data_IF_918274166262
#
_entry.id   IF_918274166262
#
_cell.length_a   1.000
_cell.length_b   1.000
_cell.length_c   1.000
_cell.angle_alpha   90.00
_cell.angle_beta   90.00
_cell.angle_gamma   90.00
#
_symmetry.space_group_name_H-M   'P 1'
#
loop_
_entity.id
_entity.type
_entity.pdbx_description
1 polymer ?
#
# COMPACT_ATOMS: atom_id res chain seq x y z
N UNK A 1 -11.55 2.77 -2.21
CA UNK A 1 -11.03 2.39 -1.27
C UNK A 1 -11.80 1.76 0.27
N UNK A 2 -11.39 0.51 0.74
CA UNK A 2 -11.41 0.30 2.26
C UNK A 2 -10.53 1.92 2.88
N UNK A 3 -11.39 2.06 4.22
CA UNK A 3 -10.03 3.10 5.53
C UNK A 3 -8.94 2.28 5.38
N UNK A 4 -9.22 0.67 5.69
CA UNK A 4 -7.43 0.41 5.58
C UNK A 4 -6.43 0.48 4.26
N UNK A 5 -7.43 0.28 3.16
CA UNK A 5 -6.61 0.24 2.08
C UNK A 5 -5.63 1.59 2.02
N UNK A 6 -6.51 2.62 2.43
CA UNK A 6 -6.44 4.07 2.29
C UNK A 6 -5.24 4.38 3.06
N UNK A 7 -5.71 3.95 4.26
CA UNK A 7 -4.27 4.07 5.62
C UNK A 7 -3.02 3.36 4.75
N UNK A 8 -2.74 1.99 4.37
CA UNK A 8 -1.61 1.18 3.68
C UNK A 8 -1.32 2.26 2.61
N UNK A 9 -2.12 2.58 1.85
CA UNK A 9 -1.46 3.62 0.20
C UNK A 9 -0.69 4.81 0.50
N UNK A 10 -1.46 5.25 1.93
CA UNK A 10 -1.06 6.62 2.20
C UNK A 10 0.57 6.20 2.94
N UNK A 11 0.27 5.14 3.77
CA UNK A 11 1.98 4.74 4.56
C UNK A 11 2.75 4.07 3.61
N UNK A 12 2.33 4.03 2.20
CA UNK A 12 3.47 3.27 1.26
C UNK A 12 3.40 3.86 0.34
N UNK A 13 2.82 5.49 -0.07
CA UNK A 13 3.20 6.72 -0.60
C UNK A 13 4.62 7.44 0.02
N UNK A 14 4.48 6.72 1.65
CA UNK A 14 5.92 8.06 2.52
C UNK A 14 7.06 6.83 2.06
N UNK A 15 7.35 5.84 1.54
CA UNK A 15 8.22 4.58 1.99
C UNK A 15 9.11 5.13 0.99
N UNK A 16 10.59 5.02 1.16
CA UNK A 16 11.77 5.20 -0.06
C UNK A 16 12.13 3.84 -0.45
N UNK A 17 11.68 4.47 -2.10
CA UNK A 17 12.28 3.36 -3.06
C UNK A 17 13.59 3.95 -3.60
N UNK A 18 14.14 3.04 -4.03
CA UNK A 18 14.96 3.04 -5.28
C UNK A 18 14.97 3.35 -6.42
N UNK A 19 15.89 4.15 -6.95
CA UNK A 19 15.88 4.76 -8.43
C UNK A 19 15.20 4.26 -9.21
N UNK A 20 13.86 4.35 -10.26
CA UNK A 20 13.87 3.47 -11.27
C UNK A 20 12.83 2.16 -10.56
N UNK A 21 12.57 2.04 -9.33
CA UNK A 21 12.02 1.46 -8.70
C UNK A 21 10.28 1.41 -9.09
N UNK A 22 9.51 0.50 -10.12
CA UNK A 22 7.94 0.58 -10.56
C UNK A 22 7.20 0.39 -9.36
N UNK A 23 7.47 0.17 -8.42
CA UNK A 23 6.84 0.51 -7.09
C UNK A 23 6.64 1.61 -7.10
N UNK A 24 7.35 2.93 -7.11
CA UNK A 24 7.72 4.03 -6.78
C UNK A 24 6.08 4.55 -7.47
N UNK A 25 6.23 4.38 -8.76
CA UNK A 25 4.93 5.38 -9.50
C UNK A 25 3.39 4.91 -9.13
N UNK A 26 3.63 3.69 -8.20
CA UNK A 26 2.25 2.64 -8.29
C UNK A 26 1.97 3.68 -6.77
N UNK A 27 3.10 3.06 -5.83
CA UNK A 27 2.37 3.92 -4.44
C UNK A 27 2.21 5.01 -4.16
N UNK A 28 2.49 5.61 -5.34
CA UNK A 28 2.50 7.47 -5.43
C UNK A 28 0.74 7.29 -6.01
N UNK A 29 0.65 7.15 -6.91
CA UNK A 29 -0.60 7.18 -7.11
C UNK A 29 -2.02 6.60 -6.64
N UNK A 30 -1.56 5.63 -5.54
CA UNK A 30 -2.30 4.99 -4.56
C UNK A 30 -2.45 5.87 -3.50
N UNK A 31 -1.67 6.54 -3.17
CA UNK A 31 -1.00 7.67 -1.92
C UNK A 31 -2.06 8.69 -2.56
N UNK A 32 -2.28 9.47 -3.82
CA UNK A 32 -3.12 10.65 -4.51
C UNK A 32 -4.47 10.38 -4.06
N UNK A 33 -4.26 9.06 -5.14
CA UNK A 33 -5.89 8.36 -4.94
C UNK A 33 -6.37 8.35 -3.72
N UNK A 34 -5.97 8.21 -2.62
CA UNK A 34 -6.24 7.70 -1.43
C UNK A 34 -6.37 9.59 -0.76
N UNK A 35 -5.59 10.15 -0.84
CA UNK A 35 -5.99 11.11 -0.40
C UNK A 35 -7.34 12.17 -1.40
N UNK A 36 -7.27 12.36 -2.31
CA UNK A 36 -8.61 12.92 -3.37
C UNK A 36 -9.37 12.11 -3.22
N UNK A 37 -9.67 10.77 -2.31
CA UNK A 37 -11.14 9.94 -2.01
C UNK A 37 -11.46 9.13 -3.35
N UNK A 38 -10.76 9.61 -4.17
CA UNK A 38 -11.16 8.44 -5.50
C UNK A 38 -11.56 7.15 -5.23
N UNK A 39 -12.49 6.89 -6.28
CA UNK A 39 -13.12 5.59 -6.03
C UNK A 39 -12.01 4.27 -6.08
N UNK A 40 -13.13 3.45 -5.82
CA UNK A 40 -12.58 2.02 -5.66
C UNK A 40 -11.61 1.28 -6.82
N UNK A 41 -10.45 1.16 -6.07
CA UNK A 41 -9.17 0.34 -6.33
C UNK A 41 -9.91 -1.04 -7.16
N UNK A 42 -9.28 -1.66 -8.44
CA UNK A 42 -9.15 -2.78 -8.41
C UNK A 42 -9.12 -3.86 -7.69
N UNK A 43 -9.03 -5.23 -7.58
CA UNK A 43 -8.81 -6.50 -6.72
C UNK A 43 -7.64 -6.37 -6.86
N UNK A 44 -7.10 -6.34 -8.04
CA UNK A 44 -5.71 -6.70 -8.88
C UNK A 44 -4.55 -5.40 -7.83
N UNK A 45 -4.95 -4.65 -8.15
CA UNK A 45 -4.30 -3.10 -7.52
C UNK A 45 -4.21 -3.43 -5.85
N UNK A 46 -5.45 -3.71 -5.62
CA UNK A 46 -5.31 -3.47 -3.95
C UNK A 46 -4.62 -5.43 -3.86
N UNK A 47 -4.85 -5.98 -4.56
CA UNK A 47 -3.56 -7.13 -3.99
C UNK A 47 -1.89 -6.83 -4.23
N UNK A 48 -1.57 -6.33 -5.01
CA UNK A 48 -0.37 -5.60 -5.27
C UNK A 48 -0.07 -4.63 -4.56
N UNK A 49 -0.73 -3.51 -4.00
CA UNK A 49 -0.62 -2.49 -2.64
C UNK A 49 -0.31 -3.43 -1.32
N UNK A 50 -1.08 -4.00 -0.85
CA UNK A 50 -0.66 -5.01 0.54
C UNK A 50 0.18 -5.67 -0.09
N UNK A 51 0.52 -6.72 -1.17
CA UNK A 51 2.05 -7.37 -1.72
C UNK A 51 3.15 -6.20 -1.35
N UNK A 52 3.08 -5.02 -1.67
CA UNK A 52 3.88 -3.55 -1.58
C UNK A 52 4.41 -3.21 -0.23
N UNK A 53 3.03 -2.88 0.19
CA UNK A 53 2.80 -2.69 1.46
C UNK A 53 3.84 -3.51 3.11
N UNK A 54 3.62 -5.20 2.46
CA UNK A 54 4.21 -6.41 3.12
C UNK A 54 5.97 -6.34 2.63
N UNK A 55 6.42 -6.07 1.52
CA UNK A 55 7.61 -6.07 1.10
C UNK A 55 8.00 -4.80 1.55
N UNK A 56 7.74 -3.56 2.14
CA UNK A 56 8.14 -2.39 2.56
C UNK A 56 7.39 -2.19 4.17
N UNK A 57 7.57 -3.56 4.50
CA UNK A 57 6.85 -3.00 5.88
C UNK A 57 8.09 -2.46 6.93
N UNK A 58 8.81 -2.64 7.05
CA UNK A 58 10.49 -2.62 7.71
C UNK A 58 10.55 -0.82 7.48
N UNK A 59 9.76 0.06 6.69
CA UNK A 59 9.68 1.57 6.46
C UNK A 59 8.01 1.68 7.02
N UNK A 60 7.28 0.88 7.67
CA UNK A 60 6.01 1.18 7.48
C UNK A 60 5.64 1.45 9.01
N UNK A 61 5.87 3.12 10.04
CA UNK A 61 5.17 3.03 11.15
C UNK A 61 4.24 2.23 11.50
N UNK A 62 3.10 2.02 10.84
CA UNK A 62 1.73 1.96 11.23
C UNK A 62 1.78 -0.02 11.51
N UNK A 63 1.74 -0.03 12.91
CA UNK A 63 1.81 -1.80 13.36
C UNK A 63 0.83 -2.62 12.75
N UNK A 64 -0.73 -1.71 12.81
CA UNK A 64 -2.16 -2.17 12.08
C UNK A 64 -2.09 -2.71 10.51
N UNK A 65 -1.30 -1.77 9.96
CA UNK A 65 -1.07 -1.72 8.53
C UNK A 65 -0.12 -3.07 8.41
N UNK A 66 1.12 -2.88 9.00
CA UNK A 66 1.96 -4.76 9.21
C UNK A 66 0.86 -6.03 9.29
N UNK A 67 0.84 -5.83 10.40
CA UNK A 67 -0.38 -7.25 10.76
C UNK A 67 -0.96 -7.26 10.11
N UNK A 68 -1.96 -6.34 9.55
CA UNK A 68 -2.59 -6.55 8.46
C UNK A 68 -2.34 -7.47 7.29
N UNK A 69 -1.09 -6.90 6.53
CA UNK A 69 -0.53 -7.04 5.54
C UNK A 69 0.46 -8.68 5.27
N UNK A 70 0.50 -9.00 6.82
CA UNK A 70 1.06 -10.29 7.27
C UNK A 70 -0.13 -11.05 6.84
N UNK A 71 -1.03 -11.07 7.53
CA UNK A 71 -2.30 -11.93 7.86
C UNK A 71 -3.01 -12.54 6.19
N UNK A 72 -3.05 -10.84 5.31
CA UNK A 72 -3.36 -11.24 4.08
C UNK A 72 -2.12 -11.74 2.97
N UNK A 73 -0.73 -11.94 3.36
CA UNK A 73 0.14 -12.82 2.69
C UNK A 73 -0.24 -14.43 3.31
N UNK A 74 -0.42 -14.86 4.48
CA UNK A 74 -0.81 -15.89 5.17
C UNK A 74 -2.15 -16.78 4.46
N UNK A 75 -2.88 -15.79 4.14
CA UNK A 75 -4.15 -16.05 3.52
C UNK A 75 -4.31 -16.86 2.04
N UNK A 76 -2.65 -16.25 1.43
CA UNK A 76 -2.91 -16.42 -0.09
C UNK A 76 -1.70 -17.78 -0.63
#
# INVERSE_FOLDING_TARGET
>A
MTPMDKRAACALGCCNFLPGAPAKGFAREMADKARHCEPTITERQRAWLWKLVYTYRKQILDSEIVAEAARIRERK
#
